data_IF_618068933873
#
_entry.id   IF_618068933873
#
_cell.length_a   1.000
_cell.length_b   1.000
_cell.length_c   1.000
_cell.angle_alpha   90.00
_cell.angle_beta   90.00
_cell.angle_gamma   90.00
#
_symmetry.space_group_name_H-M   'P 1'
#
loop_
_entity.id
_entity.type
_entity.pdbx_description
1 polymer ?
#
# COMPACT_ATOMS: atom_id res chain seq x y z
N UNK A 1 -1.63 -8.86 10.94
CA UNK A 1 -1.59 -8.72 9.78
C UNK A 1 -2.74 -6.94 9.67
N UNK A 2 -3.15 -7.16 11.13
CA UNK A 2 -4.06 -5.95 10.86
C UNK A 2 -4.08 -4.48 10.67
N UNK A 3 -2.52 -4.30 11.19
CA UNK A 3 -2.66 -2.67 11.11
C UNK A 3 -1.85 -2.53 9.66
N UNK A 4 -1.56 -3.21 9.18
CA UNK A 4 -0.64 -2.57 7.43
C UNK A 4 -1.38 -2.97 6.71
N UNK A 5 -2.35 -4.17 6.53
CA UNK A 5 -3.29 -4.73 5.53
C UNK A 5 -3.38 -3.84 4.35
N UNK A 6 -3.62 -2.61 4.50
CA UNK A 6 -4.10 -1.51 3.26
C UNK A 6 -3.10 -1.48 2.62
N UNK A 7 -2.00 -1.36 3.40
CA UNK A 7 -0.30 -0.74 2.71
C UNK A 7 0.13 -1.75 1.81
N UNK A 8 0.50 -3.08 2.36
CA UNK A 8 0.69 -4.40 1.84
C UNK A 8 -0.24 -4.44 0.70
N UNK A 9 -1.13 -4.62 0.60
CA UNK A 9 -2.39 -4.72 -0.26
C UNK A 9 -2.26 -3.82 -1.21
N UNK A 10 -1.96 -2.85 -1.07
CA UNK A 10 -1.66 -1.22 -1.83
C UNK A 10 -0.58 -1.82 -2.39
N UNK A 11 0.26 -1.63 -2.07
CA UNK A 11 2.15 -2.03 -1.93
C UNK A 11 1.96 -3.17 -3.70
N UNK A 12 1.26 -4.89 -2.68
CA UNK A 12 1.28 -5.69 -4.05
C UNK A 12 0.46 -4.99 -5.42
N UNK A 13 -0.64 -4.74 -5.20
CA UNK A 13 -1.61 -4.26 -6.98
C UNK A 13 -0.72 -3.44 -7.49
N UNK A 14 -0.28 -2.44 -6.67
CA UNK A 14 0.39 -0.76 -7.60
C UNK A 14 1.72 -1.72 -7.99
N UNK A 15 2.79 -2.67 -7.18
CA UNK A 15 3.62 -3.12 -7.86
C UNK A 15 3.38 -4.22 -9.01
N UNK A 16 2.20 -5.01 -8.82
CA UNK A 16 1.96 -6.50 -9.18
C UNK A 16 1.05 -6.57 -10.75
N UNK A 17 1.17 -7.48 -11.23
CA UNK A 17 0.36 -7.41 -12.88
C UNK A 17 -1.04 -7.64 -12.48
N UNK A 18 -1.48 -6.75 -12.89
CA UNK A 18 -2.95 -6.78 -12.79
C UNK A 18 -3.76 -8.26 -13.44
N UNK A 19 -3.22 -8.28 -14.46
CA UNK A 19 -3.90 -9.66 -15.37
C UNK A 19 -3.73 -10.69 -14.58
N UNK A 20 -2.66 -11.05 -13.42
CA UNK A 20 -2.56 -12.56 -12.47
C UNK A 20 -3.02 -11.90 -11.32
N UNK A 21 -2.99 -10.87 -10.74
CA UNK A 21 -4.14 -10.70 -9.69
C UNK A 21 -5.72 -10.53 -9.87
N UNK A 22 -5.58 -10.71 -11.42
CA UNK A 22 -7.86 -10.19 -11.68
C UNK A 22 -8.31 -9.45 -10.87
N UNK A 23 -7.39 -7.81 -10.95
CA UNK A 23 -7.90 -6.94 -10.10
C UNK A 23 -9.08 -6.29 -10.99
N UNK A 24 -10.13 -6.16 -10.71
CA UNK A 24 -11.38 -5.30 -10.96
C UNK A 24 -11.32 -4.17 -10.51
N UNK A 25 -11.51 -2.99 -11.09
CA UNK A 25 -11.83 -1.34 -10.72
C UNK A 25 -13.59 -0.82 -10.79
N UNK A 26 -13.82 -0.20 -9.61
CA UNK A 26 -14.88 0.78 -9.96
C UNK A 26 -14.55 1.87 -10.19
N UNK A 27 -15.21 2.80 -10.94
CA UNK A 27 -14.94 4.25 -11.12
C UNK A 27 -16.28 5.02 -9.66
N UNK A 28 -15.90 5.43 -9.01
CA UNK A 28 -16.71 6.04 -7.65
C UNK A 28 -16.57 7.23 -7.15
N UNK A 29 -17.03 8.10 -7.07
CA UNK A 29 -17.36 9.63 -6.66
C UNK A 29 -17.59 9.24 -5.17
N UNK A 30 -16.19 9.51 -4.46
CA UNK A 30 -15.90 9.87 -2.90
C UNK A 30 -15.17 10.87 -3.04
N UNK A 31 -16.24 11.75 -1.51
CA UNK A 31 -15.68 12.51 -0.63
C UNK A 31 -15.37 12.41 0.94
N UNK A 32 -14.81 13.32 1.44
CA UNK A 32 -14.28 12.57 2.80
C UNK A 32 -14.97 13.88 3.67
N UNK A 33 -15.54 13.30 4.70
CA UNK A 33 -15.83 14.44 5.86
C UNK A 33 -15.08 15.35 6.52
N UNK A 34 -15.02 16.53 6.40
CA UNK A 34 -14.41 17.44 6.95
C UNK A 34 -15.20 18.53 7.63
N UNK A 35 -16.21 18.16 8.51
CA UNK A 35 -17.28 19.01 9.14
C UNK A 35 -16.68 19.40 10.57
N UNK A 36 -15.59 19.38 11.04
CA UNK A 36 -14.69 19.97 12.03
C UNK A 36 -16.14 19.15 13.40
N UNK A 37 -16.47 18.20 12.97
CA UNK A 37 -17.11 17.00 13.93
C UNK A 37 -16.23 16.15 13.93
N UNK A 38 -15.49 15.61 14.95
CA UNK A 38 -14.30 14.64 15.44
C UNK A 38 -14.94 12.98 15.15
N UNK A 39 -16.09 13.17 15.68
CA UNK A 39 -16.93 11.59 15.00
C UNK A 39 -17.33 11.39 13.95
N UNK A 40 -17.11 12.21 12.99
CA UNK A 40 -17.58 12.37 11.41
C UNK A 40 -16.20 12.39 10.27
N UNK A 41 -15.27 13.26 11.18
CA UNK A 41 -14.41 14.29 10.38
C UNK A 41 -13.42 12.44 10.04
N UNK A 42 -12.91 12.62 8.57
CA UNK A 42 -12.44 11.44 8.39
C UNK A 42 -13.24 10.33 7.52
N UNK A 43 -14.50 10.08 7.70
CA UNK A 43 -15.13 9.22 7.16
C UNK A 43 -15.31 9.56 5.70
N UNK A 44 -14.93 8.34 5.03
CA UNK A 44 -15.85 8.16 3.52
C UNK A 44 -16.71 7.87 3.58
N UNK A 45 -17.54 8.88 2.44
CA UNK A 45 -18.81 8.87 1.76
C UNK A 45 -19.13 9.17 0.49
N UNK A 46 -19.61 8.07 -0.23
CA UNK A 46 -19.87 7.57 -1.70
C UNK A 46 -20.98 8.19 -1.90
N UNK A 47 -21.10 9.20 -2.39
CA UNK A 47 -22.20 9.44 -3.22
C UNK A 47 -21.99 9.72 -5.09
N UNK A 48 -22.85 9.54 -5.29
CA UNK A 48 -22.93 9.53 -7.21
C UNK A 48 -22.87 11.28 -7.44
N UNK A 49 -23.37 12.22 -6.88
CA UNK A 49 -23.54 13.20 -7.17
C UNK A 49 -22.69 14.28 -6.69
N UNK A 50 -21.51 13.82 -5.64
CA UNK A 50 -21.19 14.80 -5.22
C UNK A 50 -19.24 13.82 -4.82
N UNK A 51 -18.39 14.68 -4.75
CA UNK A 51 -17.30 14.52 -4.64
C UNK A 51 -16.23 14.11 -5.83
N UNK A 52 -15.11 13.30 -5.49
CA UNK A 52 -14.16 13.51 -6.74
C UNK A 52 -14.14 11.81 -7.16
N UNK A 53 -13.93 11.96 -8.36
CA UNK A 53 -13.56 10.56 -8.84
C UNK A 53 -12.60 9.47 -8.61
N UNK A 54 -12.99 8.47 -8.14
CA UNK A 54 -11.55 7.87 -7.74
C UNK A 54 -11.86 6.33 -7.92
N UNK A 55 -10.75 5.54 -8.54
CA UNK A 55 -10.69 4.37 -9.05
C UNK A 55 -10.30 3.55 -7.53
N UNK A 56 -11.55 2.69 -7.24
CA UNK A 56 -11.85 1.65 -6.19
C UNK A 56 -11.53 0.56 -6.44
N UNK A 57 -10.77 -0.26 -5.94
CA UNK A 57 -10.16 -1.67 -6.09
C UNK A 57 -11.57 -2.32 -5.70
N UNK A 58 -12.40 -3.22 -6.43
CA UNK A 58 -13.45 -3.89 -6.01
C UNK A 58 -13.33 -5.57 -6.20
N UNK A 59 -12.48 -6.00 -6.27
CA UNK A 59 -11.89 -7.48 -6.96
C UNK A 59 -10.13 -7.61 -6.57
N UNK A 60 -10.33 -8.79 -5.95
CA UNK A 60 -8.65 -8.84 -6.23
C UNK A 60 -8.71 -10.67 -6.17
N UNK A 61 -8.17 -11.43 -6.62
CA UNK A 61 -7.87 -12.83 -6.61
C UNK A 61 -6.53 -13.17 -5.29
N UNK A 62 -7.79 -13.72 -4.57
CA UNK A 62 -6.86 -14.18 -3.32
C UNK A 62 -6.13 -14.55 -3.28
N UNK A 63 -5.81 -16.10 -4.00
CA UNK A 63 -4.64 -16.94 -3.76
C UNK A 63 -3.37 -15.77 -4.69
N UNK A 64 -3.75 -15.32 -5.78
CA UNK A 64 -3.04 -14.37 -6.84
C UNK A 64 -2.32 -13.70 -5.88
N UNK A 65 -3.14 -13.12 -5.10
CA UNK A 65 -2.67 -11.73 -4.23
C UNK A 65 -1.32 -12.35 -3.17
N UNK A 66 -1.70 -13.67 -2.33
CA UNK A 66 -1.03 -14.12 -1.42
C UNK A 66 0.31 -14.72 -1.89
N UNK A 67 0.11 -15.64 -3.64
CA UNK A 67 1.32 -15.98 -3.98
C UNK A 67 1.98 -14.75 -4.46
N UNK A 68 1.75 -13.78 -4.78
CA UNK A 68 2.20 -12.73 -5.60
C UNK A 68 3.33 -11.64 -4.04
N UNK A 69 2.61 -11.64 -3.54
CA UNK A 69 3.02 -11.42 -1.60
C UNK A 69 4.19 -11.88 -1.03
N UNK A 70 4.28 -13.34 -1.13
CA UNK A 70 5.34 -14.37 -0.55
C UNK A 70 6.49 -14.03 -1.67
N UNK A 71 6.08 -14.64 -3.20
CA UNK A 71 7.43 -14.23 -3.71
C UNK A 71 7.89 -13.04 -3.73
N UNK A 72 7.11 -11.81 -4.00
CA UNK A 72 7.86 -10.73 -3.50
C UNK A 72 8.84 -10.90 -2.33
N UNK A 73 8.43 -11.16 -1.49
CA UNK A 73 9.03 -11.50 0.19
C UNK A 73 10.21 -12.26 0.20
N UNK A 74 10.01 -13.14 -0.69
CA UNK A 74 11.13 -14.28 -0.86
C UNK A 74 12.29 -13.77 -2.16
N UNK A 75 12.17 -12.81 -2.43
CA UNK A 75 12.59 -11.95 -3.56
C UNK A 75 14.61 -11.62 -2.57
N UNK A 76 15.64 -12.79 -3.38
CA UNK A 76 16.74 -12.37 -2.20
C UNK A 76 17.63 -11.18 -2.76
N UNK A 77 17.01 -10.58 -4.10
CA UNK A 77 17.87 -9.01 -4.63
C UNK A 77 17.29 -8.12 -3.82
N UNK A 78 16.23 -8.13 -3.15
CA UNK A 78 15.16 -6.85 -2.52
C UNK A 78 15.82 -7.30 -0.53
N UNK A 79 16.90 -8.25 -0.27
CA UNK A 79 17.69 -7.90 0.87
C UNK A 79 18.37 -6.45 0.62
N UNK A 80 17.64 -5.50 1.55
CA UNK A 80 19.09 -4.48 1.99
C UNK A 80 19.87 -4.98 2.18
N UNK A 81 21.23 -4.91 1.39
CA UNK A 81 22.64 -5.04 1.63
C UNK A 81 23.02 -4.18 2.58
N UNK A 82 22.91 -4.47 3.82
CA UNK A 82 23.43 -4.04 4.68
C UNK A 82 24.91 -4.50 5.11
N UNK A 83 25.20 -2.90 4.78
CA UNK A 83 27.10 -3.27 4.90
C UNK A 83 26.98 -4.11 6.24
N UNK A 84 28.04 -5.17 6.14
CA UNK A 84 28.62 -5.51 7.29
C UNK A 84 28.79 -4.68 8.68
N UNK A 85 28.53 -5.04 9.38
CA UNK A 85 28.08 -4.59 11.06
C UNK A 85 29.65 -3.24 11.18
N UNK A 86 30.06 -3.77 10.79
CA UNK A 86 31.98 -2.32 11.11
C UNK A 86 31.61 -1.72 9.82
N UNK A 87 30.86 -2.09 8.75
CA UNK A 87 31.11 -0.96 7.33
C UNK A 87 29.70 0.06 8.09
N UNK A 88 28.54 -0.20 8.76
CA UNK A 88 27.64 0.32 9.36
C UNK A 88 27.51 1.68 10.36
N UNK A 89 28.91 1.02 11.11
CA UNK A 89 29.57 1.44 12.12
C UNK A 89 30.43 2.73 11.93
N UNK A 90 31.01 2.13 10.74
CA UNK A 90 32.09 3.43 10.70
C UNK A 90 31.07 4.10 10.04
N UNK A 91 30.07 4.29 8.73
CA UNK A 91 29.18 5.49 8.57
C UNK A 91 28.79 6.05 9.54
N UNK A 92 28.64 5.60 10.73
CA UNK A 92 27.42 6.18 11.94
C UNK A 92 28.77 6.81 12.98
N UNK A 93 30.00 6.19 12.81
CA UNK A 93 31.12 7.25 13.67
C UNK A 93 31.59 7.99 13.01
N UNK A 94 31.48 8.62 11.61
CA UNK A 94 32.27 9.36 10.94
C UNK A 94 30.77 11.30 11.48
N UNK A 95 31.40 12.37 12.00
CA UNK A 95 30.35 13.32 11.93
C UNK A 95 30.80 13.82 10.72
N UNK A 96 29.22 13.78 10.65
CA UNK A 96 28.54 14.84 9.26
C UNK A 96 28.65 16.57 9.62
N UNK A 97 29.85 16.98 8.81
CA UNK A 97 30.34 18.21 8.82
C UNK A 97 29.01 18.66 7.91
#
# INVERSE_FOLDING_TARGET
MDTFLGEILGAVILAGDSLVLKTTYGVRKVQVLATGVESEDGQINIDQNKGSSVKVLEHVDPLAYYDTFANQLGEEKQSAVIGSFDEQRRMWSVPRI
#
